data_IF_745528569008
#
_entry.id   IF_745528569008
#
_cell.length_a   1.000
_cell.length_b   1.000
_cell.length_c   1.000
_cell.angle_alpha   90.00
_cell.angle_beta   90.00
_cell.angle_gamma   90.00
#
_symmetry.space_group_name_H-M   'P 1'
#
loop_
_entity.id
_entity.type
_entity.pdbx_description
1 polymer ?
#
# COMPACT_ATOMS: atom_id res chain seq x y z
N UNK A 1 68.84 -0.95 42.66
CA UNK A 1 68.19 -2.54 42.91
C UNK A 1 67.63 -2.36 44.32
N UNK A 2 66.47 -2.73 44.57
CA UNK A 2 66.02 -2.78 46.08
C UNK A 2 66.55 -3.16 47.34
N UNK A 3 65.78 -2.00 47.87
CA UNK A 3 65.32 -1.87 49.34
C UNK A 3 64.99 -0.25 49.61
N UNK A 4 63.20 -0.53 50.11
CA UNK A 4 62.81 -1.21 50.71
C UNK A 4 62.40 0.06 51.77
N UNK A 5 61.82 1.06 51.19
CA UNK A 5 59.79 0.64 51.71
C UNK A 5 59.93 0.84 53.47
N UNK A 6 59.93 1.85 53.42
CA UNK A 6 59.69 2.19 55.42
C UNK A 6 59.13 3.34 55.42
N UNK A 7 59.00 4.04 54.77
CA UNK A 7 58.69 5.59 55.05
C UNK A 7 58.02 6.05 54.35
N UNK A 8 56.82 5.66 53.70
CA UNK A 8 55.58 5.77 53.10
C UNK A 8 54.50 5.48 54.33
N UNK A 9 53.28 6.40 54.80
CA UNK A 9 52.14 5.95 54.59
C UNK A 9 52.01 5.46 56.30
N UNK A 10 52.97 6.36 57.50
CA UNK A 10 52.37 6.86 58.73
C UNK A 10 52.27 8.34 58.59
N UNK A 11 51.56 9.02 58.00
CA UNK A 11 50.50 10.13 58.22
C UNK A 11 49.13 9.76 58.44
N UNK A 12 48.38 9.57 59.10
CA UNK A 12 46.96 9.78 59.29
C UNK A 12 46.65 11.24 58.94
N UNK A 13 45.81 11.78 58.70
CA UNK A 13 44.54 12.48 59.57
C UNK A 13 44.24 13.95 58.88
N UNK A 14 42.88 13.87 58.19
CA UNK A 14 42.17 14.74 57.87
C UNK A 14 41.98 15.03 56.34
N UNK A 15 40.50 14.42 56.43
CA UNK A 15 39.78 14.83 55.42
C UNK A 15 38.57 14.41 54.90
N UNK A 16 37.07 14.69 55.42
CA UNK A 16 35.51 14.72 54.87
C UNK A 16 35.22 13.72 55.26
N UNK A 17 34.13 13.89 56.01
CA UNK A 17 32.72 12.79 55.82
C UNK A 17 31.80 13.16 55.03
N UNK A 18 31.58 12.65 54.12
CA UNK A 18 30.21 12.80 53.19
C UNK A 18 28.95 13.10 53.77
N UNK A 19 28.66 14.71 53.25
CA UNK A 19 27.35 15.09 54.20
C UNK A 19 26.28 13.85 53.31
N UNK A 20 25.24 13.38 54.46
CA UNK A 20 23.82 12.77 53.77
C UNK A 20 22.59 13.91 53.30
N UNK A 21 22.73 14.61 52.26
CA UNK A 21 21.90 15.72 52.13
C UNK A 21 22.55 15.56 50.14
N UNK A 22 21.83 14.72 49.54
CA UNK A 22 21.68 14.40 48.05
C UNK A 22 20.08 14.16 48.02
N UNK A 23 18.72 15.05 48.17
CA UNK A 23 17.72 14.92 47.85
C UNK A 23 17.66 14.77 45.87
N UNK A 24 17.57 13.55 46.46
CA UNK A 24 16.75 13.12 44.86
C UNK A 24 15.92 14.24 44.55
N UNK A 25 16.15 14.62 43.17
CA UNK A 25 15.72 15.74 42.41
C UNK A 25 15.15 14.67 41.32
N UNK A 26 13.74 13.86 41.95
CA UNK A 26 12.81 13.33 40.74
C UNK A 26 12.15 14.38 39.91
N UNK A 27 13.05 14.67 39.02
CA UNK A 27 12.16 15.38 38.21
C UNK A 27 10.97 14.64 37.55
N UNK A 28 9.96 14.99 37.59
CA UNK A 28 8.83 14.25 37.05
C UNK A 28 8.73 13.85 35.27
N UNK A 29 9.53 12.58 35.03
CA UNK A 29 9.34 12.48 33.66
C UNK A 29 7.87 12.53 32.57
N UNK A 30 8.13 13.96 32.77
CA UNK A 30 7.38 14.40 31.53
C UNK A 30 6.85 13.57 30.36
N UNK A 31 5.94 12.33 30.30
CA UNK A 31 5.13 11.76 29.78
C UNK A 31 5.15 12.74 28.45
N UNK A 32 5.94 13.34 27.59
CA UNK A 32 5.74 14.22 26.42
C UNK A 32 4.85 13.57 25.59
N UNK A 33 3.99 13.96 25.31
CA UNK A 33 3.02 13.85 24.14
C UNK A 33 4.43 12.96 22.99
N UNK A 34 4.24 12.32 22.46
CA UNK A 34 5.12 11.70 21.54
C UNK A 34 5.09 12.89 20.42
N UNK A 35 5.77 13.68 20.19
CA UNK A 35 5.25 14.44 19.15
C UNK A 35 5.78 14.17 17.82
N UNK A 36 4.77 14.05 16.86
CA UNK A 36 4.81 13.18 15.91
C UNK A 36 6.21 13.87 15.40
N UNK A 37 7.16 12.53 14.49
CA UNK A 37 8.32 13.50 13.60
C UNK A 37 7.66 13.89 12.60
N UNK A 38 8.51 15.34 11.89
CA UNK A 38 7.80 16.16 11.00
C UNK A 38 7.73 15.00 9.89
N UNK A 39 8.74 14.10 9.64
CA UNK A 39 8.58 12.99 8.44
C UNK A 39 7.54 12.27 8.47
N UNK A 40 6.80 12.14 9.62
CA UNK A 40 5.65 11.34 9.72
C UNK A 40 4.68 11.91 9.19
N UNK A 41 4.45 13.06 9.56
CA UNK A 41 3.27 14.14 8.95
C UNK A 41 3.46 14.09 7.60
N UNK A 42 4.32 14.48 7.20
CA UNK A 42 4.65 14.65 5.82
C UNK A 42 4.76 13.14 4.72
N UNK A 43 4.91 12.24 5.24
CA UNK A 43 4.42 10.64 4.60
C UNK A 43 3.14 10.58 4.84
N UNK A 44 2.31 10.96 6.21
CA UNK A 44 0.88 10.91 6.13
C UNK A 44 0.24 12.08 5.19
N UNK A 45 0.67 12.89 5.22
CA UNK A 45 0.26 14.14 4.26
C UNK A 45 0.49 13.49 2.74
N UNK A 46 1.63 13.27 1.93
CA UNK A 46 1.44 12.84 0.70
C UNK A 46 0.20 11.87 0.42
N UNK A 47 0.27 10.46 1.37
CA UNK A 47 -0.34 9.72 1.44
C UNK A 47 -1.97 10.21 1.59
N UNK A 48 -2.42 10.58 2.50
CA UNK A 48 -4.16 11.07 2.33
C UNK A 48 -3.92 12.14 0.89
N UNK A 49 -2.84 13.04 0.46
CA UNK A 49 -3.25 13.66 -0.89
C UNK A 49 -3.53 12.76 -1.77
N UNK A 50 -2.58 12.01 -2.28
CA UNK A 50 -2.53 10.49 -3.27
C UNK A 50 -4.19 9.59 -3.43
N UNK A 51 -4.52 9.26 -2.20
CA UNK A 51 -5.87 9.10 -1.73
C UNK A 51 -6.96 9.68 -2.19
N UNK A 52 -7.02 11.50 -1.70
CA UNK A 52 -8.03 12.10 -2.63
C UNK A 52 -7.91 12.12 -3.85
N UNK A 53 -6.67 12.25 -4.49
CA UNK A 53 -6.66 12.19 -6.02
C UNK A 53 -7.00 10.93 -6.73
N UNK A 54 -7.08 10.02 -6.07
CA UNK A 54 -7.24 8.86 -6.33
C UNK A 54 -8.96 8.31 -6.55
N UNK A 55 -9.59 8.58 -5.50
CA UNK A 55 -10.61 8.91 -5.46
C UNK A 55 -11.61 9.69 -6.51
N UNK A 56 -10.84 11.09 -6.63
CA UNK A 56 -11.30 11.94 -7.62
C UNK A 56 -11.26 11.40 -9.20
N UNK A 57 -10.72 10.75 -9.82
CA UNK A 57 -10.67 9.58 -10.91
C UNK A 57 -12.09 8.60 -10.83
N UNK A 58 -12.23 8.29 -9.47
CA UNK A 58 -13.37 7.47 -9.45
C UNK A 58 -14.90 8.60 -9.43
N UNK A 59 -14.92 9.47 -9.22
CA UNK A 59 -15.82 10.30 -8.85
C UNK A 59 -15.77 10.88 -11.08
N UNK A 60 -14.88 10.41 -11.44
CA UNK A 60 -14.72 11.27 -13.04
C UNK A 60 -14.89 9.78 -14.02
N UNK A 61 -14.44 8.84 -13.34
CA UNK A 61 -15.16 7.13 -13.82
C UNK A 61 -16.17 7.23 -14.99
N UNK A 62 -17.63 8.43 -14.46
CA UNK A 62 -18.63 8.13 -16.07
C UNK A 62 -17.47 8.72 -17.53
N UNK A 63 -16.92 8.62 -17.65
CA UNK A 63 -15.93 8.79 -18.81
C UNK A 63 -15.93 7.90 -19.98
N UNK A 64 -17.00 8.19 -20.84
CA UNK A 64 -16.73 7.10 -22.04
C UNK A 64 -16.01 6.30 -22.45
N UNK A 65 -15.04 7.25 -22.63
CA UNK A 65 -13.41 6.81 -22.86
C UNK A 65 -12.26 6.03 -21.74
N UNK A 66 -13.06 6.55 -20.65
CA UNK A 66 -12.13 5.64 -19.51
C UNK A 66 -12.58 4.11 -19.19
N UNK A 67 -12.02 3.51 -19.90
CA UNK A 67 -12.33 2.12 -20.07
C UNK A 67 -12.24 1.24 -18.87
N UNK A 68 -12.61 1.70 -17.72
CA UNK A 68 -12.96 1.00 -16.71
C UNK A 68 -12.99 -0.51 -16.57
N UNK A 69 -12.70 -1.63 -16.10
CA UNK A 69 -13.01 -2.61 -16.24
C UNK A 69 -14.37 -2.66 -15.04
N UNK A 70 -15.39 -3.34 -15.18
CA UNK A 70 -16.31 -3.57 -14.05
C UNK A 70 -16.06 -4.55 -13.11
N UNK A 71 -15.71 -4.47 -12.30
CA UNK A 71 -15.00 -5.76 -10.92
C UNK A 71 -16.13 -6.97 -11.17
N UNK A 72 -15.74 -8.05 -11.08
CA UNK A 72 -16.85 -9.13 -10.86
C UNK A 72 -16.94 -9.20 -9.38
N UNK A 73 -16.45 -8.79 -8.71
CA UNK A 73 -16.32 -8.44 -7.37
C UNK A 73 -17.81 -7.96 -7.10
N UNK A 74 -18.23 -6.70 -7.85
CA UNK A 74 -19.40 -6.00 -7.92
C UNK A 74 -20.76 -6.89 -7.68
N UNK A 75 -20.78 -8.21 -8.54
CA UNK A 75 -21.84 -9.15 -8.69
C UNK A 75 -21.89 -10.04 -7.85
N UNK A 76 -21.30 -10.20 -6.88
CA UNK A 76 -20.83 -11.53 -6.04
C UNK A 76 -21.30 -10.72 -4.59
N UNK A 77 -20.39 -9.99 -4.24
CA UNK A 77 -20.68 -9.05 -3.13
C UNK A 77 -21.57 -7.46 -3.47
N UNK A 78 -22.75 -7.18 -3.58
CA UNK A 78 -23.40 -5.76 -3.86
C UNK A 78 -22.76 -4.97 -2.87
N UNK A 79 -22.70 -5.44 -1.42
CA UNK A 79 -22.65 -4.77 -0.01
C UNK A 79 -20.77 -3.83 -0.37
N UNK A 80 -19.99 -4.33 -0.91
CA UNK A 80 -19.07 -3.98 -1.30
C UNK A 80 -18.84 -2.67 -2.23
N UNK A 81 -20.37 -2.42 -3.16
CA UNK A 81 -20.39 -0.72 -4.09
C UNK A 81 -21.48 -0.59 -3.09
N UNK A 82 -22.23 -0.90 -2.10
CA UNK A 82 -23.04 0.05 -1.46
C UNK A 82 -22.47 1.21 -1.00
N UNK A 83 -21.15 1.59 -0.54
CA UNK A 83 -20.42 3.15 0.01
C UNK A 83 -19.83 3.45 -1.20
N UNK A 84 -19.64 3.08 -2.48
CA UNK A 84 -19.76 3.85 -3.77
C UNK A 84 -20.89 4.68 -4.00
N UNK A 85 -21.78 3.92 -4.18
CA UNK A 85 -22.85 4.16 -4.56
C UNK A 85 -23.74 5.90 -3.94
N UNK A 86 -23.51 5.71 -2.57
CA UNK A 86 -23.91 6.81 -1.56
C UNK A 86 -22.59 8.21 -1.32
N UNK A 87 -21.42 7.50 -2.00
CA UNK A 87 -20.41 8.68 -2.46
C UNK A 87 -20.66 8.82 -3.63
N UNK A 88 -20.42 8.16 -4.58
CA UNK A 88 -20.25 8.67 -6.00
C UNK A 88 -21.43 8.35 -7.10
N UNK A 89 -22.60 9.01 -6.67
CA UNK A 89 -23.92 9.07 -7.61
C UNK A 89 -23.91 9.11 -9.11
N UNK A 90 -23.30 9.98 -9.24
CA UNK A 90 -23.08 10.67 -10.37
C UNK A 90 -22.11 9.20 -11.33
N UNK A 91 -21.15 8.87 -11.04
CA UNK A 91 -20.20 7.58 -11.48
C UNK A 91 -21.28 6.66 -12.05
N UNK A 92 -22.56 6.63 -11.46
CA UNK A 92 -23.49 5.35 -11.62
C UNK A 92 -24.73 5.92 -12.28
N UNK A 93 -24.88 7.42 -12.67
CA UNK A 93 -26.14 7.81 -13.78
C UNK A 93 -25.52 8.02 -15.12
N UNK A 94 -24.43 8.31 -14.74
CA UNK A 94 -23.89 8.81 -16.77
C UNK A 94 -23.63 7.62 -17.28
N UNK A 95 -24.47 7.17 -17.49
CA UNK A 95 -24.76 6.00 -18.56
C UNK A 95 -24.78 6.67 -20.03
N UNK A 96 -25.53 8.11 -20.10
CA UNK A 96 -26.94 8.66 -20.71
C UNK A 96 -25.68 10.08 -21.61
N UNK A 97 -24.84 9.50 -23.03
CA UNK A 97 -24.53 10.44 -23.75
C UNK A 97 -23.79 11.74 -23.10
N UNK A 98 -22.69 12.12 -22.90
CA UNK A 98 -22.07 13.43 -22.64
C UNK A 98 -21.89 14.03 -23.45
N UNK A 99 -22.26 15.57 -23.62
CA UNK A 99 -22.45 16.25 -25.00
C UNK A 99 -20.54 16.06 -25.30
N UNK A 100 -20.36 16.33 -26.69
CA UNK A 100 -19.41 15.98 -27.76
C UNK A 100 -18.24 17.53 -26.89
N UNK A 101 -18.78 18.83 -27.03
CA UNK A 101 -18.09 19.45 -26.26
C UNK A 101 -17.10 19.12 -24.87
N UNK A 102 -17.98 18.69 -23.91
CA UNK A 102 -17.49 18.10 -22.43
C UNK A 102 -15.97 17.67 -22.72
N UNK A 103 -15.71 16.73 -23.69
CA UNK A 103 -15.20 15.33 -23.61
C UNK A 103 -13.62 15.99 -23.29
N UNK A 104 -13.29 16.94 -24.07
CA UNK A 104 -11.53 17.01 -23.77
C UNK A 104 -11.67 17.88 -22.23
N UNK A 105 -12.19 18.25 -21.63
CA UNK A 105 -11.99 18.96 -20.30
C UNK A 105 -12.21 17.65 -19.44
N UNK A 106 -12.30 16.79 -19.52
CA UNK A 106 -12.57 15.83 -18.55
C UNK A 106 -11.09 14.74 -19.02
N UNK A 107 -11.33 15.17 -20.12
CA UNK A 107 -9.32 14.31 -20.96
C UNK A 107 -8.17 15.19 -19.82
N UNK A 108 -8.42 16.68 -19.81
CA UNK A 108 -7.39 17.20 -19.51
C UNK A 108 -7.39 17.07 -17.83
N UNK A 109 -8.77 17.39 -17.16
CA UNK A 109 -8.82 16.88 -16.24
C UNK A 109 -7.94 15.38 -15.33
N UNK A 110 -8.54 14.23 -16.36
CA UNK A 110 -7.73 13.09 -15.90
C UNK A 110 -6.30 13.45 -16.24
N UNK A 111 -5.97 13.82 -17.20
CA UNK A 111 -4.22 13.93 -17.32
C UNK A 111 -3.79 14.56 -16.20
N UNK A 112 -3.98 15.79 -15.74
CA UNK A 112 -3.87 16.76 -14.86
C UNK A 112 -3.76 15.95 -13.51
N UNK A 113 -4.76 15.05 -13.04
CA UNK A 113 -4.74 14.70 -12.33
C UNK A 113 -3.42 13.42 -12.20
N UNK A 114 -3.57 12.67 -13.14
CA UNK A 114 -2.21 11.41 -13.86
C UNK A 114 -1.08 12.02 -13.40
N UNK A 115 -0.58 13.61 -14.12
CA UNK A 115 0.39 13.95 -13.33
C UNK A 115 0.59 14.41 -12.41
N UNK A 116 -0.25 14.97 -12.24
CA UNK A 116 -0.17 15.46 -10.30
C UNK A 116 0.00 13.98 -9.34
N UNK A 117 -0.58 13.00 -9.40
CA UNK A 117 -0.52 11.45 -8.50
C UNK A 117 1.04 11.16 -8.62
N UNK A 118 1.51 11.09 -10.19
CA UNK A 118 2.55 11.10 -10.52
C UNK A 118 4.15 11.93 -9.65
N UNK A 119 3.66 13.56 -10.02
CA UNK A 119 4.65 14.71 -9.21
C UNK A 119 4.62 14.14 -7.72
N UNK A 120 3.27 13.97 -7.29
CA UNK A 120 3.45 13.76 -5.66
C UNK A 120 4.15 12.40 -5.45
N UNK A 121 3.87 10.97 -5.96
CA UNK A 121 4.76 10.12 -5.82
C UNK A 121 6.04 10.61 -5.65
N UNK A 122 6.64 10.95 -6.61
CA UNK A 122 7.93 11.09 -7.33
C UNK A 122 8.72 12.06 -6.01
N UNK A 123 8.03 12.88 -5.37
CA UNK A 123 8.29 14.49 -4.29
C UNK A 123 8.38 13.74 -3.14
N UNK A 124 7.41 12.24 -2.91
CA UNK A 124 7.44 11.59 -2.01
C UNK A 124 8.54 10.63 -1.77
N UNK A 125 8.83 9.91 -2.64
CA UNK A 125 10.12 9.19 -2.78
C UNK A 125 11.22 10.16 -2.87
N UNK A 126 11.25 11.12 -3.10
CA UNK A 126 12.52 12.27 -3.11
C UNK A 126 12.69 12.84 -2.39
N UNK A 127 11.75 13.25 -0.96
CA UNK A 127 11.36 13.31 0.03
C UNK A 127 12.04 11.95 1.26
N UNK A 128 11.22 11.00 1.17
CA UNK A 128 12.10 9.94 1.53
C UNK A 128 13.72 9.44 1.54
N UNK A 129 14.04 9.75 0.32
CA UNK A 129 15.82 9.80 -0.05
C UNK A 129 16.33 10.91 0.85
N UNK A 130 15.47 12.32 1.10
CA UNK A 130 16.67 13.51 1.55
C UNK A 130 16.63 12.91 3.07
N UNK A 131 15.86 12.41 3.83
CA UNK A 131 15.36 11.81 4.96
C UNK A 131 16.25 10.52 5.71
N UNK A 132 16.47 9.63 4.33
CA UNK A 132 17.20 8.39 4.65
C UNK A 132 17.97 7.91 6.02
N UNK A 133 19.18 9.01 6.34
CA UNK A 133 19.83 8.95 7.39
C UNK A 133 19.09 8.60 8.81
N UNK A 134 18.11 9.31 8.68
CA UNK A 134 17.29 9.59 9.81
C UNK A 134 16.32 8.13 9.82
N UNK A 135 16.03 7.81 8.56
CA UNK A 135 15.01 6.36 8.59
C UNK A 135 15.72 5.20 9.28
N UNK A 136 16.95 5.38 8.73
CA UNK A 136 17.88 4.18 9.11
C UNK A 136 18.07 3.69 10.35
N UNK A 137 17.91 4.45 11.10
CA UNK A 137 17.69 4.34 13.05
C UNK A 137 16.78 3.63 13.44
N UNK A 138 15.55 3.82 12.33
CA UNK A 138 14.00 3.27 13.09
C UNK A 138 13.44 2.48 11.74
N UNK A 139 14.00 1.72 11.10
CA UNK A 139 13.43 1.44 9.61
C UNK A 139 12.06 0.33 9.93
N UNK A 140 12.33 -0.27 10.97
CA UNK A 140 10.90 -1.10 11.45
C UNK A 140 9.23 0.15 11.41
N UNK A 141 8.88 0.60 12.33
CA UNK A 141 8.17 1.43 12.67
C UNK A 141 7.24 2.32 11.14
N UNK A 142 8.85 2.37 10.30
CA UNK A 142 8.84 3.59 8.72
C UNK A 142 8.19 2.46 8.43
N UNK A 143 8.11 0.57 7.93
CA UNK A 143 7.79 -0.24 7.61
C UNK A 143 6.19 -0.48 7.46
N UNK A 144 6.05 -0.74 9.12
CA UNK A 144 4.94 -0.76 9.58
C UNK A 144 3.95 0.44 9.33
N UNK A 145 4.55 1.84 9.09
CA UNK A 145 3.74 2.91 8.37
C UNK A 145 3.30 2.94 6.57
N UNK A 146 4.74 2.54 5.97
CA UNK A 146 4.48 2.10 4.95
C UNK A 146 3.09 1.35 4.35
N UNK A 147 3.44 -0.14 4.84
CA UNK A 147 2.33 -1.05 4.98
C UNK A 147 1.12 -0.55 5.73
N UNK A 148 0.97 0.00 6.53
CA UNK A 148 -0.54 0.55 7.01
C UNK A 148 -1.12 1.56 5.92
N UNK A 149 -0.48 2.26 5.71
CA UNK A 149 -0.78 3.06 4.57
C UNK A 149 -1.63 2.64 3.20
N UNK A 150 -0.67 1.55 2.26
CA UNK A 150 -0.53 0.75 1.61
C UNK A 150 -1.74 -0.34 1.91
N UNK A 151 -2.39 -0.81 3.17
CA UNK A 151 -3.59 -1.48 3.59
C UNK A 151 -4.44 -0.64 3.48
N UNK A 152 -4.38 0.37 3.81
CA UNK A 152 -5.91 1.83 3.60
C UNK A 152 -6.03 1.36 2.10
N UNK A 153 -4.95 1.95 1.19
CA UNK A 153 -5.29 2.48 -0.03
C UNK A 153 -5.96 1.07 -0.70
N UNK A 154 -5.09 -0.20 -0.54
CA UNK A 154 -5.90 -1.40 -0.96
C UNK A 154 -7.52 -1.89 -0.48
N UNK A 155 -7.55 -1.41 0.84
CA UNK A 155 -9.14 -1.18 1.23
C UNK A 155 -9.61 -0.36 0.50
N UNK A 156 -9.75 1.17 0.04
CA UNK A 156 -9.97 1.90 -1.03
C UNK A 156 -10.33 1.05 -2.09
N UNK A 157 -9.29 0.57 -3.01
CA UNK A 157 -9.70 -0.11 -4.07
C UNK A 157 -10.51 -1.76 -3.96
N UNK A 158 -10.72 -2.22 -3.14
CA UNK A 158 -11.91 -3.07 -2.99
C UNK A 158 -13.08 -2.99 -2.65
N UNK A 159 -13.31 -1.57 -2.18
CA UNK A 159 -14.47 -0.55 -2.10
C UNK A 159 -15.35 0.09 -3.89
N UNK A 160 -14.36 -0.22 -4.76
CA UNK A 160 -14.50 0.80 -5.56
C UNK A 160 -15.05 -0.40 -6.61
N UNK A 161 -16.12 0.56 -7.34
CA UNK A 161 -17.19 -0.07 -8.59
C UNK A 161 -16.31 -0.07 -9.57
N UNK A 162 -15.14 0.23 -10.00
CA UNK A 162 -14.41 0.10 -11.51
C UNK A 162 -12.93 -0.17 -10.81
N UNK A 163 -12.30 -0.90 -11.57
CA UNK A 163 -10.89 -1.25 -11.47
C UNK A 163 -10.24 -0.45 -13.10
N UNK A 164 -8.67 -0.22 -12.79
CA UNK A 164 -7.77 0.00 -14.41
C UNK A 164 -8.17 -0.96 -14.64
N UNK A 165 -8.14 -2.36 -14.14
CA UNK A 165 -7.13 -3.48 -14.82
C UNK A 165 -8.26 -4.47 -13.96
N UNK A 166 -8.63 -5.68 -14.78
CA UNK A 166 -9.04 -6.97 -14.25
C UNK A 166 -8.03 -8.24 -14.25
N UNK A 167 -6.48 -7.73 -14.56
CA UNK A 167 -5.53 -8.53 -14.59
C UNK A 167 -5.50 -9.36 -13.52
N UNK A 168 -5.61 -9.01 -12.27
CA UNK A 168 -5.24 -9.54 -11.12
C UNK A 168 -6.68 -11.02 -10.90
N UNK A 169 -7.58 -11.08 -11.56
CA UNK A 169 -8.83 -12.31 -11.89
C UNK A 169 -7.72 -13.28 -12.96
N UNK A 170 -6.95 -12.56 -13.85
CA UNK A 170 -6.24 -13.63 -14.47
C UNK A 170 -4.92 -14.40 -14.29
N UNK A 171 -4.06 -13.41 -13.28
CA UNK A 171 -3.31 -14.00 -12.32
C UNK A 171 -3.38 -14.93 -11.62
N UNK A 172 -4.89 -14.77 -11.00
CA UNK A 172 -5.08 -15.83 -9.68
C UNK A 172 -5.68 -16.79 -10.68
N UNK A 173 -6.32 -16.71 -11.83
CA UNK A 173 -6.34 -18.22 -12.77
C UNK A 173 -5.67 -18.57 -13.26
N UNK A 174 -4.29 -18.05 -13.80
CA UNK A 174 -3.03 -18.42 -14.66
C UNK A 174 -2.33 -19.44 -13.47
N UNK A 175 -2.35 -19.01 -12.25
CA UNK A 175 -1.88 -19.45 -11.08
C UNK A 175 -2.34 -20.35 -10.53
N UNK A 176 -4.14 -20.32 -10.67
CA UNK A 176 -4.58 -22.04 -10.90
C UNK A 176 -4.09 -22.72 -11.72
N UNK A 177 -4.06 -22.64 -12.92
CA UNK A 177 -3.92 -23.47 -14.02
C UNK A 177 -2.29 -24.32 -13.87
N UNK A 178 -1.63 -23.75 -13.72
CA UNK A 178 0.09 -24.26 -13.22
C UNK A 178 -0.13 -24.95 -12.01
N UNK A 179 -1.17 -24.65 -10.95
CA UNK A 179 -0.62 -24.79 -9.26
C UNK A 179 -2.29 -26.66 -9.17
N UNK A 180 -2.60 -26.47 -9.79
CA UNK A 180 -3.58 -27.28 -9.92
C UNK A 180 -3.98 -28.08 -10.90
N UNK A 181 -4.40 -27.83 -12.27
CA UNK A 181 -4.07 -28.22 -13.17
C UNK A 181 -3.13 -28.57 -13.77
N UNK A 182 -2.10 -28.30 -13.46
CA UNK A 182 -0.43 -28.57 -14.32
C UNK A 182 -0.61 -28.33 -15.94
N UNK A 183 -1.05 -27.34 -15.84
CA UNK A 183 -1.28 -27.06 -17.46
C UNK A 183 -0.73 -25.61 -17.37
N UNK A 184 0.41 -25.27 -18.70
CA UNK A 184 0.98 -24.25 -19.09
C UNK A 184 -0.31 -22.43 -19.38
N UNK A 185 0.05 -21.80 -18.57
CA UNK A 185 -1.07 -21.02 -18.93
C UNK A 185 -0.74 -19.81 -20.33
N UNK A 186 0.63 -19.75 -20.83
CA UNK A 186 1.21 -19.60 -22.08
C UNK A 186 0.62 -20.34 -23.54
N UNK A 187 0.09 -21.50 -22.93
CA UNK A 187 -0.57 -22.24 -24.04
C UNK A 187 -1.71 -22.61 -23.96
N UNK A 188 -2.58 -22.51 -22.81
CA UNK A 188 -3.81 -23.14 -22.37
C UNK A 188 -4.45 -21.26 -21.74
N UNK A 189 -6.01 -21.44 -22.22
CA UNK A 189 -6.60 -20.51 -22.11
C UNK A 189 -7.81 -20.63 -20.75
N UNK A 190 -7.93 -19.72 -20.37
CA UNK A 190 -8.93 -20.19 -18.66
C UNK A 190 -10.24 -20.96 -19.45
N UNK A 191 -10.54 -20.20 -20.63
CA UNK A 191 -12.18 -20.90 -21.52
C UNK A 191 -11.76 -22.80 -21.05
N UNK A 192 -10.81 -22.87 -21.21
CA UNK A 192 -10.47 -24.61 -21.67
C UNK A 192 -10.54 -25.12 -19.95
N UNK A 193 -10.89 -24.43 -18.99
CA UNK A 193 -11.28 -24.91 -18.02
C UNK A 193 -12.69 -24.56 -17.28
N UNK A 194 -13.82 -24.69 -17.91
CA UNK A 194 -15.30 -23.95 -17.48
C UNK A 194 -15.63 -24.59 -16.26
N UNK A 195 -15.59 -25.47 -15.79
CA UNK A 195 -15.99 -26.01 -14.55
C UNK A 195 -15.11 -25.74 -13.37
N UNK A 196 -13.91 -24.84 -13.46
CA UNK A 196 -13.47 -24.26 -12.41
C UNK A 196 -14.60 -22.92 -11.34
N UNK A 197 -14.64 -22.71 -10.85
CA UNK A 197 -15.71 -21.80 -10.13
C UNK A 197 -15.11 -20.36 -10.05
N UNK A 198 -13.61 -20.18 -10.52
CA UNK A 198 -13.20 -19.04 -10.89
C UNK A 198 -13.18 -18.19 -12.27
N UNK A 199 -13.57 -18.82 -12.95
CA UNK A 199 -13.31 -18.76 -14.64
C UNK A 199 -14.38 -18.06 -14.31
N UNK A 200 -15.71 -17.42 -13.45
CA UNK A 200 -16.34 -16.36 -13.73
C UNK A 200 -15.90 -15.04 -13.07
N UNK A 201 -14.92 -14.79 -12.70
CA UNK A 201 -13.99 -13.57 -12.55
C UNK A 201 -13.23 -13.32 -13.55
N UNK A 202 -12.83 -13.80 -14.81
CA UNK A 202 -11.91 -13.87 -15.40
C UNK A 202 -12.87 -13.03 -16.79
N UNK A 203 -12.86 -11.84 -17.16
CA UNK A 203 -13.99 -11.11 -17.63
C UNK A 203 -12.82 -11.07 -19.24
N UNK A 204 -11.84 -9.77 -19.04
CA UNK A 204 -11.43 -9.55 -20.22
C UNK A 204 -9.63 -10.81 -21.07
N UNK A 205 -9.29 -11.63 -19.86
CA UNK A 205 -8.61 -12.28 -20.20
C UNK A 205 -8.49 -14.21 -20.37
N UNK A 206 -10.30 -14.08 -20.31
CA UNK A 206 -11.00 -15.68 -20.27
C UNK A 206 -10.78 -16.17 -21.76
N UNK A 207 -10.32 -15.83 -23.05
CA UNK A 207 -10.40 -16.43 -23.99
C UNK A 207 -9.22 -16.39 -24.55
N UNK A 208 -8.12 -15.45 -23.67
CA UNK A 208 -6.53 -15.59 -24.29
C UNK A 208 -5.87 -16.54 -23.55
N UNK A 209 -4.47 -16.91 -24.01
CA UNK A 209 -3.37 -17.41 -22.97
C UNK A 209 -2.58 -16.24 -22.83
N UNK A 210 -1.99 -16.60 -21.72
CA UNK A 210 -1.30 -15.91 -20.48
C UNK A 210 -0.05 -15.20 -21.66
N UNK A 211 0.46 -13.84 -21.28
CA UNK A 211 1.36 -13.40 -21.78
C UNK A 211 2.59 -12.89 -21.19
N UNK A 212 2.51 -13.06 -19.73
CA UNK A 212 3.44 -12.65 -18.92
C UNK A 212 4.06 -13.88 -18.64
N UNK A 213 5.46 -12.96 -18.26
CA UNK A 213 6.79 -14.35 -17.87
C UNK A 213 6.73 -15.42 -16.58
N UNK A 214 7.76 -16.67 -17.54
CA UNK A 214 7.31 -17.29 -15.83
C UNK A 214 7.56 -17.12 -14.52
N UNK A 215 8.30 -16.16 -14.42
CA UNK A 215 8.56 -15.96 -13.11
C UNK A 215 7.40 -15.62 -12.43
N UNK A 216 6.67 -14.45 -12.88
CA UNK A 216 5.46 -14.18 -12.80
C UNK A 216 4.38 -15.12 -12.43
N UNK A 217 4.27 -15.91 -13.08
CA UNK A 217 3.26 -17.49 -13.20
C UNK A 217 3.93 -17.87 -12.14
N UNK A 218 5.53 -18.59 -11.90
CA UNK A 218 5.16 -19.23 -10.30
C UNK A 218 4.95 -18.34 -9.18
N UNK A 219 4.92 -17.21 -9.12
CA UNK A 219 4.67 -16.46 -8.27
C UNK A 219 3.51 -16.37 -7.86
N UNK A 220 2.65 -16.20 -8.97
CA UNK A 220 0.96 -16.23 -9.25
C UNK A 220 0.21 -17.71 -8.12
N UNK A 221 0.94 -19.11 -9.56
CA UNK A 221 0.82 -20.33 -8.53
C UNK A 221 1.37 -20.70 -7.06
N UNK A 222 2.41 -20.01 -6.31
CA UNK A 222 2.74 -20.27 -4.91
C UNK A 222 1.83 -19.58 -4.20
N UNK A 223 1.24 -18.37 -4.87
CA UNK A 223 0.40 -17.52 -3.84
C UNK A 223 -1.57 -17.97 -3.91
N UNK A 224 -1.30 -18.67 -5.33
CA UNK A 224 -2.91 -19.55 -5.07
C UNK A 224 -2.51 -20.67 -4.56
N UNK A 225 -1.33 -21.88 -4.53
CA UNK A 225 -1.34 -22.67 -3.65
C UNK A 225 -1.29 -22.68 -2.06
N UNK A 226 -0.63 -21.53 -1.45
CA UNK A 226 -1.22 -21.46 -0.32
C UNK A 226 -2.66 -20.89 -0.12
N UNK A 227 -3.24 -20.77 -0.85
CA UNK A 227 -4.77 -20.83 -0.15
C UNK A 227 -5.48 -21.67 -0.35
N UNK A 228 -6.20 -22.21 0.62
CA UNK A 228 -7.06 -23.25 0.98
C UNK A 228 -8.56 -23.66 0.36
N UNK A 229 -8.34 -23.26 -0.98
CA UNK A 229 -9.36 -22.64 -2.31
C UNK A 229 -9.66 -24.25 -2.30
N UNK A 230 -10.84 -24.63 -2.34
CA UNK A 230 -11.21 -25.83 -3.55
C UNK A 230 -11.21 -25.52 -5.03
N UNK A 231 -10.98 -26.94 -5.43
CA UNK A 231 -10.91 -27.29 -7.08
C UNK A 231 -11.87 -26.89 -7.62
#
# INVERSE_FOLDING_TARGET
MEEDERLEVATMQGMDTPSPHDKGSTYPRRAGLRAWSPAVLLILFFACLLEVLYLVIVALAPLPLLHLSNTPLAAAWPLTLALSQIFFPGAWAVAANPPIATTWLYQALLTLILAAIVAIYTLAIWSMYHWRNTLHRAAFPWLLLLLGVTAVFCLTLLFQPALFSDDVFTYMFSGRLLAFYHADPLSNAPIQFPLDPYIRWVVSGRFTTNFYGPLWLYISAGLVSMSNVPI
#
